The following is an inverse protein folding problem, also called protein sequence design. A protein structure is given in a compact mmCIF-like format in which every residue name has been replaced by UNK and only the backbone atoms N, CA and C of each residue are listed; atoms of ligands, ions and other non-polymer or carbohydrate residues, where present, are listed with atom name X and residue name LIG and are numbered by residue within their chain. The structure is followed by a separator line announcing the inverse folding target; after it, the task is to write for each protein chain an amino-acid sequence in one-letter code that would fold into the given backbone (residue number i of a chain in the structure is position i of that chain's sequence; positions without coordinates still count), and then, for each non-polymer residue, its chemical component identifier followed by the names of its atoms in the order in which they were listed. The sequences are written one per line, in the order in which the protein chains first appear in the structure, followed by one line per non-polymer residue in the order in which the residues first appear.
data_IF_081006204817
#
_entry.id   IF_081006204817
#
_cell.length_a   1.000
_cell.length_b   1.000
_cell.length_c   1.000
_cell.angle_alpha   90.00
_cell.angle_beta   90.00
_cell.angle_gamma   90.00
#
_symmetry.space_group_name_H-M   'P 1'
#
loop_
_entity.id
_entity.type
_entity.pdbx_description
1 polymer ?
#
# COMPACT_ATOMS: atom_id res chain seq x y z
N UNK A 1 -14.57 5.92 -8.22
CA UNK A 1 -13.85 5.76 -7.07
C UNK A 1 -13.94 4.08 -6.49
N UNK A 2 -14.54 3.75 -6.03
CA UNK A 2 -14.21 2.56 -5.64
C UNK A 2 -14.12 1.27 -6.67
N UNK A 3 -14.33 1.35 -7.82
CA UNK A 3 -14.24 0.81 -9.14
C UNK A 3 -12.97 0.78 -9.43
N UNK A 4 -12.60 1.71 -9.41
CA UNK A 4 -10.96 2.53 -10.06
C UNK A 4 -9.91 2.32 -8.90
N UNK A 5 -10.56 1.81 -7.80
CA UNK A 5 -9.62 0.59 -6.71
C UNK A 5 -9.80 -0.33 -6.51
N UNK A 6 -10.28 -1.40 -6.91
CA UNK A 6 -10.27 -2.49 -7.33
C UNK A 6 -9.63 -2.82 -8.36
N UNK A 7 -9.25 -1.92 -9.66
CA UNK A 7 -8.77 -2.54 -10.61
C UNK A 7 -7.26 -1.99 -10.49
N UNK A 8 -7.12 -0.96 -9.53
CA UNK A 8 -5.58 -0.87 -9.14
C UNK A 8 -5.08 -1.96 -8.29
N UNK A 9 -5.93 -2.29 -7.32
CA UNK A 9 -5.49 -3.94 -6.88
C UNK A 9 -5.10 -5.02 -7.88
N UNK A 10 -6.00 -5.10 -8.88
CA UNK A 10 -5.78 -6.09 -9.52
C UNK A 10 -4.78 -6.22 -11.10
N UNK A 11 -4.35 -4.69 -11.33
CA UNK A 11 -3.67 -4.16 -12.04
C UNK A 11 -1.91 -4.51 -11.26
N UNK A 12 -1.92 -4.61 -10.17
CA UNK A 12 -1.02 -4.76 -9.05
C UNK A 12 -0.31 -6.27 -9.21
N UNK A 13 -1.96 -6.98 -9.05
CA UNK A 13 -1.33 -8.35 -8.72
C UNK A 13 -1.19 -8.97 -10.51
N UNK A 14 -1.78 -8.68 -10.89
CA UNK A 14 -0.89 -8.62 -12.90
C UNK A 14 0.40 -8.50 -12.98
N UNK A 15 0.99 -7.17 -12.65
CA UNK A 15 2.06 -7.17 -12.62
C UNK A 15 2.87 -8.08 -12.04
N UNK A 16 2.03 -8.54 -10.53
CA UNK A 16 3.57 -9.48 -9.88
C UNK A 16 3.37 -10.88 -10.48
N UNK A 17 2.24 -10.92 -11.32
CA UNK A 17 2.48 -12.48 -11.89
C UNK A 17 3.04 -12.85 -13.07
N UNK A 18 3.31 -11.14 -14.20
CA UNK A 18 4.23 -11.04 -15.43
C UNK A 18 5.55 -10.33 -14.61
N UNK A 19 6.33 -10.90 -13.52
CA UNK A 19 7.54 -10.80 -13.19
C UNK A 19 7.34 -8.95 -13.46
N UNK A 20 6.98 -8.02 -13.40
CA UNK A 20 7.23 -6.70 -13.53
C UNK A 20 7.40 -6.31 -11.95
N UNK A 21 8.53 -5.34 -12.37
CA UNK A 21 9.20 -5.00 -10.83
C UNK A 21 8.32 -3.65 -10.63
N UNK A 22 7.37 -3.44 -9.40
CA UNK A 22 6.94 -2.67 -8.64
C UNK A 22 7.97 -0.99 -8.09
N UNK A 23 7.58 -0.15 -8.33
CA UNK A 23 8.35 0.93 -7.97
C UNK A 23 7.48 2.02 -6.73
N UNK A 24 8.21 2.56 -6.07
CA UNK A 24 7.69 3.17 -4.87
C UNK A 24 6.04 3.95 -5.24
N UNK A 25 6.31 4.58 -6.64
CA UNK A 25 4.79 4.67 -6.42
C UNK A 25 3.61 3.68 -7.04
N UNK A 26 3.91 2.77 -7.34
CA UNK A 26 3.01 1.60 -7.40
C UNK A 26 2.54 1.04 -6.16
N UNK A 27 3.84 0.79 -5.07
CA UNK A 27 3.30 0.68 -3.82
C UNK A 27 1.79 1.72 -3.42
N UNK A 28 2.40 2.83 -3.71
CA UNK A 28 1.84 4.59 -2.57
C UNK A 28 0.42 4.28 -3.68
N UNK A 29 0.36 4.02 -4.88
CA UNK A 29 -1.28 3.82 -5.52
C UNK A 29 -1.69 2.88 -4.86
N UNK A 30 -1.22 1.56 -4.83
CA UNK A 30 -2.16 0.52 -4.65
C UNK A 30 -2.16 0.35 -3.00
N UNK A 31 -1.70 1.06 -1.98
CA UNK A 31 -1.62 1.05 -0.75
C UNK A 31 -2.83 2.00 -0.69
N UNK A 32 -3.16 3.31 -1.12
CA UNK A 32 -3.90 3.88 -1.19
C UNK A 32 -5.71 3.38 -1.58
N UNK A 33 -6.11 2.39 -2.22
CA UNK A 33 -6.63 2.28 -3.11
C UNK A 33 -6.85 0.70 -2.01
N UNK A 34 -6.01 -0.06 -1.45
CA UNK A 34 -6.24 -0.71 0.13
C UNK A 34 -6.96 -0.25 1.34
N UNK A 35 -6.78 1.50 1.08
CA UNK A 35 -7.20 2.21 1.99
C UNK A 35 -8.92 2.17 1.59
N UNK A 36 -9.54 2.93 0.48
CA UNK A 36 -10.19 3.34 0.35
C UNK A 36 -11.60 2.18 0.30
N UNK A 37 -10.68 0.84 -0.15
CA UNK A 37 -11.45 -0.10 -0.02
C UNK A 37 -11.80 -0.59 1.40
N UNK A 38 -10.92 -0.45 2.20
CA UNK A 38 -10.80 -0.42 3.58
C UNK A 38 -10.17 -2.45 3.76
N UNK A 39 -9.58 -2.75 2.84
CA UNK A 39 -9.29 -4.31 2.48
C UNK A 39 -7.54 -4.60 3.07
N UNK A 40 -8.07 -4.39 4.38
CA UNK A 40 -6.77 -4.71 5.14
C UNK A 40 -5.64 -5.80 4.92
N UNK A 41 -6.32 -7.01 4.57
CA UNK A 41 -5.78 -8.07 3.69
C UNK A 41 -4.70 -7.50 2.63
N UNK A 42 -5.10 -7.07 2.23
CA UNK A 42 -4.25 -6.67 0.65
C UNK A 42 -3.64 -5.34 1.54
N UNK A 43 -3.34 -4.60 1.84
CA UNK A 43 -3.14 -3.26 2.57
C UNK A 43 -1.45 -3.92 3.41
N UNK A 44 -1.92 -5.27 4.27
CA UNK A 44 -0.57 -5.61 5.23
C UNK A 44 0.72 -6.34 3.89
N UNK A 45 -0.26 -7.40 3.14
CA UNK A 45 0.32 -8.20 2.21
C UNK A 45 1.30 -7.35 1.13
N UNK A 46 0.70 -5.96 0.68
CA UNK A 46 1.49 -5.23 -0.02
C UNK A 46 2.54 -4.24 0.47
N UNK A 47 2.60 -4.14 2.32
CA UNK A 47 3.56 -3.64 3.22
C UNK A 47 4.60 -4.50 3.43
N UNK A 48 4.59 -5.81 3.58
CA UNK A 48 5.43 -6.30 3.40
C UNK A 48 6.25 -7.09 1.92
N UNK A 49 5.64 -7.05 0.59
CA UNK A 49 6.17 -6.52 -0.39
C UNK A 49 7.14 -5.24 -0.46
N UNK A 50 6.51 -3.77 0.06
CA UNK A 50 6.90 -2.98 -0.15
C UNK A 50 8.26 -3.22 0.50
N UNK A 51 8.37 -3.37 1.87
CA UNK A 51 9.69 -3.72 2.53
C UNK A 51 10.85 -4.34 1.99
N UNK A 52 10.14 -5.79 1.35
CA UNK A 52 10.74 -6.72 0.99
C UNK A 52 11.62 -6.07 -0.24
N UNK A 53 10.76 -5.28 -1.02
CA UNK A 53 11.54 -4.39 -2.42
C UNK A 53 12.12 -3.13 -1.92
N UNK A 54 12.68 -2.56 -0.54
CA UNK A 54 13.65 -1.52 0.02
C UNK A 54 12.86 -0.41 -0.67
N UNK A 55 11.29 -0.13 -0.31
CA UNK A 55 10.82 0.50 -0.39
C UNK A 55 10.07 1.21 0.56
N UNK A 56 10.28 0.96 1.55
CA UNK A 56 9.77 1.33 3.17
C UNK A 56 9.97 2.92 3.75
N UNK A 57 11.39 3.17 2.71
CA UNK A 57 12.00 4.41 3.29
C UNK A 57 11.24 5.32 2.24
N UNK A 58 10.60 5.23 0.91
CA UNK A 58 10.54 6.26 0.15
C UNK A 58 9.63 7.19 0.71
N UNK A 59 9.40 8.25 0.73
CA UNK A 59 8.06 9.40 1.12
C UNK A 59 6.66 8.71 1.04
N UNK A 60 6.48 8.79 -0.70
CA UNK A 60 4.91 8.80 -0.78
C UNK A 60 4.72 7.10 -0.20
N UNK A 61 5.84 5.93 -0.42
CA UNK A 61 5.11 4.76 0.36
C UNK A 61 5.16 4.80 1.91
N UNK A 62 5.80 6.03 2.58
CA UNK A 62 5.54 5.98 4.23
C UNK A 62 3.84 6.44 4.33
N UNK A 63 3.71 7.62 3.60
CA UNK A 63 2.72 8.50 3.27
C UNK A 63 1.43 8.20 2.96
N UNK A 64 1.32 6.92 2.09
CA UNK A 64 0.57 6.48 1.29
C UNK A 64 -0.12 5.15 2.97
N UNK A 65 1.33 4.33 3.56
CA UNK A 65 0.70 3.08 3.90
C UNK A 65 0.46 3.94 5.49
N UNK A 66 0.96 4.69 5.95
CA UNK A 66 -0.18 5.69 6.99
C UNK A 66 -1.39 6.04 6.77
N UNK A 67 -1.30 6.25 5.48
CA UNK A 67 -2.76 7.10 5.18
C UNK A 67 -3.76 5.60 5.19
N UNK A 68 -3.33 4.41 4.52
CA UNK A 68 -3.51 2.71 4.23
C UNK A 68 -3.89 2.55 6.00
N UNK A 69 -3.31 2.69 6.73
CA UNK A 69 -3.47 2.13 8.25
C UNK A 69 -4.41 2.65 9.01
N UNK A 70 -4.74 4.27 8.96
CA UNK A 70 -5.56 5.04 9.61
C UNK A 70 -7.48 4.70 8.46
N UNK A 71 -7.14 4.76 7.46
CA UNK A 71 -8.30 4.03 6.75
C UNK A 71 -9.17 2.70 7.19
N UNK A 72 -8.22 2.18 7.35
CA UNK A 72 -8.49 0.58 7.81
C UNK A 72 -9.04 0.81 9.12
N UNK A 73 -9.07 1.66 10.55
CA UNK A 73 -8.78 2.02 11.53
C UNK A 73 -7.73 1.14 12.41
N UNK A 74 -6.15 1.10 12.01
CA UNK A 74 -5.76 0.89 12.90
C UNK A 74 -4.24 1.64 13.47
N UNK A 75 -5.23 2.71 14.09
CA UNK A 75 -4.45 3.87 14.85
C UNK A 75 -2.89 3.10 15.17
N UNK A 76 -2.45 2.45 15.90
CA UNK A 76 -1.76 2.11 16.62
C UNK A 76 -0.35 2.30 15.47
N UNK A 77 -0.96 1.28 14.93
CA UNK A 77 0.08 0.61 13.42
C UNK A 77 0.23 2.09 12.45
N UNK A 78 -0.65 2.91 12.18
CA UNK A 78 -0.49 4.50 11.59
C UNK A 78 0.31 5.48 12.45
N UNK A 79 0.47 5.08 13.65
CA UNK A 79 1.26 5.86 14.75
C UNK A 79 2.99 5.25 14.73
N UNK A 80 2.74 4.17 14.44
CA UNK A 80 4.16 3.55 14.45
C UNK A 80 4.66 3.78 12.92
N UNK A 81 4.43 4.03 11.64
CA UNK A 81 4.51 4.80 10.42
C UNK A 81 4.76 5.84 10.82
N UNK A 82 4.32 6.75 11.68
CA UNK A 82 4.27 8.00 11.15
C UNK A 82 5.70 8.73 12.25
N UNK A 83 6.11 7.62 13.30
CA UNK A 83 7.15 7.53 14.25
C UNK A 83 8.03 7.32 13.49
N UNK A 84 8.34 6.91 12.45
CA UNK A 84 9.68 6.87 11.20
C UNK A 84 9.49 7.36 10.07
N UNK A 85 8.75 8.16 9.81
CA UNK A 85 8.65 9.43 8.99
C UNK A 85 9.55 10.55 9.57
#
# INVERSE_FOLDING_TARGET
QNGEDTEAVKAFQSMMVEDVQPNEYTYASVLISCGNLKDIGNGKLIHGLMVKSGFESALASQTSLLTMYLRCGLVDDSLRVFKCI
#
